data_IF_445953682669
#
_entry.id   IF_445953682669
#
_cell.length_a   1.000
_cell.length_b   1.000
_cell.length_c   1.000
_cell.angle_alpha   90.00
_cell.angle_beta   90.00
_cell.angle_gamma   90.00
#
_symmetry.space_group_name_H-M   'P 1'
#
loop_
_entity.id
_entity.type
_entity.pdbx_description
1 polymer ?
#
# COMPACT_ATOMS: atom_id res chain seq x y z
N UNK A 1 -26.16 -58.29 15.50
CA UNK A 1 -25.06 -57.31 14.37
C UNK A 1 -25.45 -55.84 14.71
N UNK A 2 -26.75 -55.34 14.92
CA UNK A 2 -27.37 -54.15 14.54
C UNK A 2 -26.16 -53.11 15.40
N UNK A 3 -25.22 -52.98 16.38
CA UNK A 3 -25.01 -51.58 17.68
C UNK A 3 -23.73 -51.22 16.53
N UNK A 4 -23.02 -52.08 15.76
CA UNK A 4 -21.29 -52.01 15.12
C UNK A 4 -21.91 -51.12 14.22
N UNK A 5 -23.03 -51.31 13.22
CA UNK A 5 -23.66 -50.38 11.93
C UNK A 5 -23.51 -49.14 12.82
N UNK A 6 -24.38 -48.70 13.96
CA UNK A 6 -24.74 -47.37 14.18
C UNK A 6 -23.35 -46.79 14.91
N UNK A 7 -22.15 -47.59 15.36
CA UNK A 7 -20.84 -47.06 15.78
C UNK A 7 -20.64 -46.36 14.99
N UNK A 8 -20.61 -47.25 13.66
CA UNK A 8 -20.12 -46.82 12.18
C UNK A 8 -20.38 -45.34 11.64
N UNK A 9 -21.79 -45.48 11.65
CA UNK A 9 -22.54 -44.25 11.23
C UNK A 9 -21.98 -43.09 12.22
N UNK A 10 -22.45 -43.11 13.96
CA UNK A 10 -22.30 -42.46 14.32
C UNK A 10 -20.21 -41.88 14.23
N UNK A 11 -19.73 -42.83 14.26
CA UNK A 11 -18.20 -42.40 13.25
C UNK A 11 -17.57 -41.23 12.22
N UNK A 12 -18.83 -42.00 11.05
CA UNK A 12 -18.69 -40.95 9.67
C UNK A 12 -19.61 -39.60 9.85
N UNK A 13 -20.31 -39.51 11.10
CA UNK A 13 -21.31 -38.45 10.96
C UNK A 13 -20.52 -37.50 11.83
N UNK A 14 -19.73 -37.76 12.92
CA UNK A 14 -18.51 -37.29 13.77
C UNK A 14 -17.75 -36.61 12.60
N UNK A 15 -17.12 -37.47 11.19
CA UNK A 15 -16.10 -37.32 10.86
C UNK A 15 -16.74 -35.46 9.88
N UNK A 16 -17.92 -35.76 9.34
CA UNK A 16 -18.40 -34.89 8.30
C UNK A 16 -19.09 -34.02 9.20
N UNK A 17 -19.41 -33.49 10.55
CA UNK A 17 -19.74 -32.58 11.39
C UNK A 17 -18.21 -32.20 11.16
N UNK A 18 -17.20 -32.47 12.06
CA UNK A 18 -15.71 -32.01 12.01
C UNK A 18 -15.46 -31.12 11.15
N UNK A 19 -15.24 -31.97 9.97
CA UNK A 19 -14.94 -31.32 8.35
C UNK A 19 -15.52 -30.01 7.86
N UNK A 20 -17.08 -30.28 8.35
CA UNK A 20 -17.82 -28.83 8.11
C UNK A 20 -17.49 -28.25 8.87
N UNK A 21 -17.38 -28.20 10.25
CA UNK A 21 -17.02 -27.36 11.06
C UNK A 21 -15.77 -26.75 11.05
N UNK A 22 -15.02 -26.98 10.50
CA UNK A 22 -13.85 -26.82 10.23
C UNK A 22 -13.46 -26.31 9.05
N UNK A 23 -14.15 -26.68 8.25
CA UNK A 23 -14.44 -25.33 6.72
C UNK A 23 -15.23 -24.51 6.70
N UNK A 24 -16.24 -24.59 8.07
CA UNK A 24 -17.15 -23.48 8.06
C UNK A 24 -16.22 -21.93 8.94
N UNK A 25 -15.21 -22.33 9.84
CA UNK A 25 -14.61 -22.00 10.63
C UNK A 25 -13.44 -21.22 10.19
N UNK A 26 -12.70 -21.99 9.00
CA UNK A 26 -11.75 -21.92 8.06
C UNK A 26 -12.66 -20.41 7.01
N UNK A 27 -13.58 -20.95 6.63
CA UNK A 27 -14.13 -19.87 5.66
C UNK A 27 -14.62 -18.48 6.51
N UNK A 28 -15.12 -18.32 7.44
CA UNK A 28 -15.75 -17.40 8.50
C UNK A 28 -14.58 -16.69 8.66
N UNK A 29 -13.18 -16.98 9.46
CA UNK A 29 -12.34 -16.68 9.25
C UNK A 29 -11.52 -15.66 8.05
N UNK A 30 -11.49 -16.55 7.20
CA UNK A 30 -11.09 -15.64 5.90
C UNK A 30 -11.96 -14.65 5.30
N UNK A 31 -13.20 -14.92 5.95
CA UNK A 31 -13.74 -13.51 5.34
C UNK A 31 -14.32 -12.35 6.06
N UNK A 32 -13.99 -12.70 7.64
CA UNK A 32 -13.43 -11.40 8.38
C UNK A 32 -12.08 -10.81 7.72
N UNK A 33 -11.12 -11.64 7.93
CA UNK A 33 -9.86 -11.22 7.57
C UNK A 33 -9.67 -9.99 5.91
N UNK A 34 -10.83 -10.86 5.20
CA UNK A 34 -10.76 -10.06 4.24
C UNK A 34 -11.41 -8.77 4.59
N UNK A 35 -12.29 -8.86 5.13
CA UNK A 35 -13.54 -7.29 5.38
C UNK A 35 -12.03 -6.48 5.99
N UNK A 36 -11.67 -6.95 7.17
CA UNK A 36 -10.68 -5.90 7.92
C UNK A 36 -9.74 -5.81 6.60
N UNK A 37 -8.53 -6.62 5.87
CA UNK A 37 -7.80 -6.00 4.58
C UNK A 37 -8.30 -5.12 4.18
N UNK A 38 -9.53 -5.30 3.62
CA UNK A 38 -10.26 -4.23 2.73
C UNK A 38 -10.74 -2.46 3.28
N UNK A 39 -10.94 -2.39 4.73
CA UNK A 39 -11.24 -1.42 5.09
C UNK A 39 -9.56 -0.83 5.71
N UNK A 40 -8.43 -1.65 5.74
CA UNK A 40 -7.30 -1.34 6.35
C UNK A 40 -6.65 -0.63 5.15
N UNK A 41 -6.89 -1.54 3.96
CA UNK A 41 -6.38 -0.80 2.82
C UNK A 41 -6.95 0.20 2.23
N UNK A 42 -7.97 0.79 2.48
CA UNK A 42 -8.67 1.71 2.30
C UNK A 42 -8.43 2.89 3.10
N UNK A 43 -8.51 2.73 4.16
CA UNK A 43 -7.61 3.40 5.06
C UNK A 43 -6.21 4.42 4.50
N UNK A 44 -5.73 3.13 4.75
CA UNK A 44 -4.06 3.74 4.41
C UNK A 44 -3.80 4.39 3.33
N UNK A 45 -4.66 3.91 2.37
CA UNK A 45 -4.74 4.50 0.53
C UNK A 45 -4.89 6.13 1.31
N UNK A 46 -6.44 6.01 1.89
CA UNK A 46 -6.56 7.61 1.75
C UNK A 46 -5.48 8.38 2.76
N UNK A 47 -5.03 7.62 3.98
CA UNK A 47 -3.95 8.88 4.67
C UNK A 47 -2.70 8.60 3.37
N UNK A 48 -2.53 8.29 2.13
CA UNK A 48 -1.33 8.55 1.38
C UNK A 48 -2.19 9.34 0.65
N UNK A 49 -3.31 9.59 -0.07
CA UNK A 49 -3.48 10.76 -0.95
C UNK A 49 -3.26 11.82 -0.07
N UNK A 50 -3.83 11.79 0.93
CA UNK A 50 -3.88 13.16 1.85
C UNK A 50 -2.29 13.48 2.17
N UNK A 51 -1.26 13.06 2.41
CA UNK A 51 0.04 13.09 2.47
C UNK A 51 0.60 13.80 1.51
N UNK A 52 0.41 13.01 0.12
CA UNK A 52 0.81 13.61 -1.37
C UNK A 52 0.40 15.00 -1.82
N UNK A 53 -1.21 15.05 -1.27
CA UNK A 53 -1.79 16.38 -1.50
C UNK A 53 -0.91 17.54 -0.63
N UNK A 54 -0.73 17.07 0.21
CA UNK A 54 0.25 17.94 1.10
C UNK A 54 1.87 17.93 0.78
N UNK A 55 1.86 17.43 0.05
CA UNK A 55 3.50 17.40 -0.58
C UNK A 55 3.82 18.46 -1.87
N UNK A 56 2.78 18.02 -2.59
CA UNK A 56 2.28 18.61 -3.68
C UNK A 56 1.65 20.21 -3.68
N UNK A 57 1.09 20.77 -2.09
CA UNK A 57 0.84 21.67 -2.25
C UNK A 57 1.68 22.98 -2.24
N UNK A 58 2.93 22.45 -1.48
CA UNK A 58 4.17 23.22 -1.07
C UNK A 58 4.82 23.69 -2.62
N UNK A 59 4.69 22.77 -3.74
CA UNK A 59 5.93 23.04 -5.12
C UNK A 59 5.35 24.25 -5.14
N UNK A 60 4.68 25.00 -5.50
CA UNK A 60 4.54 26.44 -5.79
C UNK A 60 5.36 27.37 -5.20
N UNK A 61 5.22 27.16 -3.84
CA UNK A 61 5.83 27.52 -3.04
C UNK A 61 6.61 27.70 -2.29
N UNK A 62 7.34 26.71 -1.72
CA UNK A 62 9.09 26.10 -0.73
C UNK A 62 9.50 25.39 -1.91
N UNK A 63 10.96 26.00 -1.62
CA UNK A 63 12.04 25.59 -2.66
C UNK A 63 12.46 24.24 -2.15
N UNK A 64 12.20 23.72 -1.18
CA UNK A 64 11.86 22.14 -0.56
C UNK A 64 10.73 20.97 -0.31
N UNK A 65 10.61 20.00 -0.35
CA UNK A 65 9.72 19.26 0.19
C UNK A 65 9.24 19.43 1.88
N UNK A 66 8.39 19.12 2.33
CA UNK A 66 8.54 18.96 3.91
C UNK A 66 8.78 18.21 4.60
N UNK A 67 9.93 17.65 5.62
CA UNK A 67 10.33 16.14 4.73
C UNK A 67 9.53 16.08 6.64
N UNK A 68 8.71 16.47 7.10
CA UNK A 68 7.56 15.63 8.12
C UNK A 68 6.62 14.95 7.54
N UNK A 69 6.17 15.56 5.84
CA UNK A 69 4.86 14.87 5.12
C UNK A 69 5.85 13.81 4.81
N UNK A 70 7.15 13.85 4.25
CA UNK A 70 7.80 12.64 3.77
C UNK A 70 8.03 11.00 4.78
N UNK A 71 8.42 11.46 5.93
CA UNK A 71 8.07 11.03 6.93
C UNK A 71 7.13 10.38 6.93
N UNK A 72 5.93 11.27 7.34
CA UNK A 72 4.91 10.51 7.58
C UNK A 72 4.43 9.49 6.45
N UNK A 73 4.70 9.76 4.48
CA UNK A 73 4.58 9.30 3.75
C UNK A 73 5.27 8.00 4.18
N UNK A 74 6.25 7.46 4.65
CA UNK A 74 7.18 6.62 4.69
C UNK A 74 6.42 5.38 5.59
N UNK A 75 5.78 6.10 6.69
CA UNK A 75 5.28 5.67 7.73
C UNK A 75 3.85 4.65 7.37
N UNK A 76 3.13 5.60 6.27
CA UNK A 76 1.66 4.69 5.91
C UNK A 76 2.08 3.99 4.41
N UNK A 77 3.65 3.92 4.23
CA UNK A 77 3.85 2.84 3.20
C UNK A 77 4.46 1.67 3.89
N UNK A 78 5.16 1.93 4.94
CA UNK A 78 5.49 0.66 5.60
C UNK A 78 3.97 -0.08 6.41
N UNK A 79 3.39 0.81 6.87
CA UNK A 79 2.09 0.30 7.05
C UNK A 79 1.09 -0.45 6.06
N UNK A 80 1.13 -0.38 4.85
CA UNK A 80 0.68 -1.17 3.57
C UNK A 80 1.23 -2.15 3.33
N UNK A 81 2.74 -1.72 3.58
CA UNK A 81 3.52 -3.16 3.27
C UNK A 81 3.40 -4.70 4.37
N UNK A 82 2.68 -4.37 4.94
CA UNK A 82 2.65 -5.59 6.48
C UNK A 82 0.75 -5.77 6.06
N UNK A 83 0.53 -4.77 4.94
CA UNK A 83 -0.62 -5.62 4.70
C UNK A 83 -0.50 -6.14 3.66
N UNK A 84 0.49 -5.96 2.64
CA UNK A 84 0.68 -6.37 1.73
C UNK A 84 0.88 -8.32 1.15
N UNK A 85 0.83 -8.67 2.83
CA UNK A 85 1.19 -9.96 2.58
C UNK A 85 0.02 -11.05 3.31
N UNK A 86 -1.32 -9.77 3.50
CA UNK A 86 -2.59 -10.27 3.99
C UNK A 86 -3.37 -10.10 2.39
N UNK A 87 -2.66 -9.45 1.34
CA UNK A 87 -3.61 -9.65 -0.25
C UNK A 87 -3.95 -11.07 -0.41
N UNK A 88 -3.07 -11.99 -0.42
CA UNK A 88 -3.69 -13.42 -0.89
C UNK A 88 -4.90 -13.55 -0.20
N UNK A 89 -5.84 -12.82 0.74
CA UNK A 89 -7.02 -13.36 1.22
C UNK A 89 -7.61 -13.05 0.38
N UNK A 90 -7.37 -12.11 -1.03
CA UNK A 90 -8.46 -11.87 -2.28
C UNK A 90 -8.92 -12.70 -3.12
N UNK A 91 -9.86 -13.33 -3.68
CA UNK A 91 -10.37 -14.52 -3.94
C UNK A 91 -9.80 -13.96 -5.77
N UNK A 92 -9.90 -12.76 -5.96
CA UNK A 92 -9.65 -12.43 -7.24
C UNK A 92 -8.15 -12.11 -7.91
N UNK A 93 -7.62 -12.62 -8.89
CA UNK A 93 -6.31 -12.45 -8.78
C UNK A 93 -5.94 -11.30 -9.67
N UNK A 94 -6.67 -10.56 -10.69
CA UNK A 94 -6.71 -9.72 -11.27
C UNK A 94 -6.59 -8.27 -10.49
N UNK A 95 -7.35 -8.39 -9.28
CA UNK A 95 -7.21 -7.44 -8.07
C UNK A 95 -6.27 -7.15 -7.03
N UNK A 96 -5.95 -8.35 -7.02
CA UNK A 96 -4.27 -8.71 -6.22
C UNK A 96 -3.35 -7.89 -7.15
N UNK A 97 -3.23 -7.96 -8.08
CA UNK A 97 -2.07 -8.10 -8.51
C UNK A 97 -2.50 -6.80 -8.70
N UNK A 98 -3.72 -5.77 -9.14
CA UNK A 98 -3.85 -4.19 -8.83
C UNK A 98 -3.02 -3.53 -7.92
N UNK A 99 -3.86 -3.96 -6.77
CA UNK A 99 -3.08 -3.99 -5.03
C UNK A 99 -1.73 -3.75 -5.11
N UNK A 100 -0.65 -5.15 -5.11
CA UNK A 100 0.78 -5.08 -5.16
C UNK A 100 1.15 -4.24 -6.03
N UNK A 101 0.43 -3.79 -7.35
CA UNK A 101 1.56 -2.67 -8.22
C UNK A 101 1.15 -1.49 -7.61
N UNK A 102 0.05 -1.41 -7.08
CA UNK A 102 -0.22 0.25 -6.47
C UNK A 102 0.81 0.40 -5.40
N UNK A 103 0.84 -0.36 -4.46
CA UNK A 103 1.43 -0.46 -3.25
C UNK A 103 2.99 -0.27 -3.84
N UNK A 104 3.62 -0.82 -4.31
CA UNK A 104 4.72 -1.23 -5.44
C UNK A 104 4.82 0.26 -6.05
N UNK A 105 3.48 1.04 -6.20
CA UNK A 105 4.01 2.26 -7.11
C UNK A 105 3.86 3.41 -6.20
N UNK A 106 3.62 3.21 -4.97
CA UNK A 106 3.60 4.44 -3.93
C UNK A 106 5.27 4.17 -3.32
N UNK A 107 5.53 3.03 -3.15
CA UNK A 107 7.05 2.89 -2.13
C UNK A 107 7.67 3.33 -3.56
N UNK A 108 7.90 3.28 -4.59
CA UNK A 108 8.60 3.90 -5.30
C UNK A 108 8.50 5.51 -5.63
N UNK A 109 7.11 6.08 -5.64
CA UNK A 109 7.36 7.45 -5.23
C UNK A 109 7.76 8.00 -4.39
N UNK A 110 7.76 7.03 -3.21
CA UNK A 110 8.32 7.89 -1.77
C UNK A 110 10.03 7.96 -2.17
N UNK A 111 10.38 6.81 -2.42
CA UNK A 111 11.35 6.41 -2.53
C UNK A 111 12.14 7.72 -3.58
N UNK A 112 11.39 8.11 -4.48
CA UNK A 112 11.85 8.79 -5.70
C UNK A 112 11.94 10.52 -4.96
N UNK A 113 10.90 10.90 -3.73
CA UNK A 113 10.89 11.85 -3.48
C UNK A 113 12.15 11.91 -2.02
N UNK A 114 12.15 10.88 -1.47
CA UNK A 114 12.75 11.22 -0.23
C UNK A 114 14.56 11.02 -0.98
N UNK A 115 14.95 10.58 -1.90
CA UNK A 115 15.99 10.58 -3.43
C UNK A 115 16.33 12.25 -3.30
N UNK A 116 15.79 12.45 -4.40
CA UNK A 116 15.57 13.71 -4.38
C UNK A 116 15.95 14.96 -3.43
N UNK A 117 14.95 14.94 -2.61
CA UNK A 117 15.37 15.63 -1.39
C UNK A 117 16.30 15.27 -0.38
N UNK A 118 17.14 14.29 -0.61
CA UNK A 118 18.28 13.54 0.27
C UNK A 118 19.34 14.39 -0.38
N UNK A 119 19.47 14.04 -1.58
CA UNK A 119 20.01 15.32 -2.71
C UNK A 119 20.45 16.17 -2.30
N UNK A 120 19.08 17.36 -2.10
CA UNK A 120 19.02 18.62 -2.40
C UNK A 120 19.83 19.15 -1.03
N UNK A 121 19.25 18.32 0.12
CA UNK A 121 20.13 18.53 1.32
C UNK A 121 20.83 18.29 1.50
N UNK A 122 21.48 17.48 1.41
CA UNK A 122 23.10 16.88 1.70
C UNK A 122 24.24 17.87 1.10
N UNK A 123 23.73 18.49 -0.21
CA UNK A 123 24.59 19.84 -0.68
C UNK A 123 24.36 20.86 -0.60
N UNK A 124 23.17 21.12 0.60
CA UNK A 124 22.87 22.65 0.81
C UNK A 124 24.07 22.39 2.56
N UNK A 125 24.11 21.06 2.91
CA UNK A 125 25.16 20.92 4.24
C UNK A 125 26.24 21.07 3.80
N UNK A 126 26.79 20.67 2.56
CA UNK A 126 28.49 20.31 2.78
C UNK A 126 28.87 21.98 1.29
N UNK A 127 29.04 22.80 2.10
CA UNK A 127 29.00 23.36 1.45
C UNK A 127 30.58 24.40 1.35
N UNK A 128 31.77 23.49 1.55
CA UNK A 128 32.72 23.00 0.62
C UNK A 128 33.41 22.06 0.70
N UNK A 129 33.92 21.12 -0.29
CA UNK A 129 34.64 20.41 -1.01
C UNK A 129 34.69 20.28 -2.35
N UNK A 130 35.31 20.73 -3.09
CA UNK A 130 36.31 19.93 -4.40
C UNK A 130 35.20 19.83 -5.70
N UNK A 131 35.65 20.88 -6.28
CA UNK A 131 36.10 20.33 -7.79
C UNK A 131 35.75 19.62 -8.62
N UNK A 132 34.45 19.60 -8.79
CA UNK A 132 34.07 19.22 -10.27
C UNK A 132 32.48 19.47 -10.21
N UNK A 133 32.28 21.21 -10.66
CA UNK A 133 31.05 21.50 -10.26
C UNK A 133 30.12 20.90 -11.44
N UNK A 134 29.50 19.90 -10.52
CA UNK A 134 27.95 19.12 -10.98
C UNK A 134 27.06 20.52 -10.14
N UNK A 135 27.07 22.20 -11.06
CA UNK A 135 26.85 23.06 -10.90
C UNK A 135 24.91 22.77 -10.48
N UNK A 136 24.80 23.00 -9.24
CA UNK A 136 23.30 22.97 -8.40
C UNK A 136 22.67 23.32 -10.32
N UNK A 137 21.81 22.32 -10.53
CA UNK A 137 21.19 22.63 -12.09
C UNK A 137 19.74 22.35 -11.11
N UNK A 138 19.12 23.59 -10.47
CA UNK A 138 18.16 24.06 -9.70
C UNK A 138 17.07 24.06 -10.96
N UNK A 139 17.25 24.10 -12.31
CA UNK A 139 16.54 23.36 -13.14
C UNK A 139 16.18 22.31 -13.60
N UNK A 140 16.84 21.26 -13.31
CA UNK A 140 17.05 19.79 -13.06
C UNK A 140 16.16 19.21 -12.25
N UNK A 141 16.44 20.21 -10.28
CA UNK A 141 15.74 19.94 -9.41
C UNK A 141 14.50 20.11 -9.42
N UNK A 142 14.40 21.54 -10.02
CA UNK A 142 12.44 21.66 -10.23
C UNK A 142 12.39 21.09 -11.19
N UNK A 143 12.75 20.52 -12.23
CA UNK A 143 12.36 19.37 -13.30
C UNK A 143 11.78 18.28 -12.71
N UNK A 144 12.37 17.67 -12.01
CA UNK A 144 12.12 16.74 -11.13
C UNK A 144 11.36 16.54 -9.82
N UNK A 145 11.30 17.87 -9.24
CA UNK A 145 9.78 18.33 -8.44
C UNK A 145 8.88 18.12 -8.89
N UNK A 146 8.25 18.78 -10.34
CA UNK A 146 7.62 19.12 -11.25
C UNK A 146 6.76 17.53 -12.03
N UNK A 147 7.90 16.78 -12.18
CA UNK A 147 7.45 15.09 -12.93
C UNK A 147 6.90 14.38 -11.43
N UNK A 148 7.56 14.77 -10.19
CA UNK A 148 6.91 13.47 -8.85
C UNK A 148 5.75 14.59 -8.73
N UNK A 149 5.47 15.68 -8.64
CA UNK A 149 3.85 16.24 -8.89
C UNK A 149 2.52 15.42 -9.50
N UNK A 150 3.05 15.84 -11.36
CA UNK A 150 2.55 14.68 -12.24
C UNK A 150 2.39 13.95 -11.84
N UNK A 151 3.26 12.92 -11.60
CA UNK A 151 3.22 11.67 -10.94
C UNK A 151 2.23 10.61 -10.13
N UNK A 152 2.22 12.29 -9.08
CA UNK A 152 1.70 12.18 -8.00
C UNK A 152 0.20 11.99 -8.52
N UNK A 153 -0.12 12.55 -9.40
CA UNK A 153 -1.73 12.42 -10.18
C UNK A 153 -2.30 11.29 -10.83
N UNK A 154 -1.46 10.99 -11.09
CA UNK A 154 -1.65 9.79 -11.83
C UNK A 154 -1.68 8.77 -10.76
N UNK A 155 -0.63 8.45 -9.38
CA UNK A 155 -0.37 7.42 -8.51
C UNK A 155 -2.04 7.93 -7.47
N UNK A 156 -2.49 8.87 -7.52
CA UNK A 156 -3.65 9.15 -6.63
C UNK A 156 -4.92 8.52 -7.86
N UNK A 157 -4.84 8.81 -8.71
CA UNK A 157 -5.63 8.14 -9.97
C UNK A 157 -6.24 6.37 -9.29
N UNK A 158 -4.96 5.59 -9.75
CA UNK A 158 -4.96 4.26 -8.98
C UNK A 158 -4.73 4.03 -7.95
N UNK A 159 -4.61 4.81 -6.69
CA UNK A 159 -5.29 4.28 -5.66
C UNK A 159 -6.16 4.35 -5.24
N UNK A 160 -7.66 5.38 -5.81
CA UNK A 160 -8.41 5.78 -5.80
C UNK A 160 -9.34 4.82 -6.58
N UNK A 161 -8.74 3.95 -7.40
CA UNK A 161 -9.45 3.18 -8.33
C UNK A 161 -9.24 1.71 -7.47
N UNK A 162 -8.44 1.56 -7.01
CA UNK A 162 -8.20 0.70 -5.91
C UNK A 162 -9.13 0.39 -4.55
N UNK A 163 -9.51 1.79 -4.20
CA UNK A 163 -10.42 2.02 -3.34
C UNK A 163 -11.56 1.87 -3.46
N UNK A 164 -11.88 2.03 -4.62
CA UNK A 164 -13.49 1.47 -5.50
C UNK A 164 -13.34 0.44 -5.94
N UNK A 165 -12.58 -0.03 -5.76
CA UNK A 165 -12.45 -1.82 -5.72
C UNK A 165 -12.92 -2.26 -4.33
N UNK A 166 -12.42 -2.05 -3.63
CA UNK A 166 -12.76 -2.33 -2.48
C UNK A 166 -13.94 -1.78 -2.02
N UNK A 167 -14.66 -0.94 -2.20
CA UNK A 167 -15.97 -0.38 -2.19
C UNK A 167 -17.11 -1.72 -2.65
N UNK A 168 -16.49 -1.82 -4.02
CA UNK A 168 -17.82 -2.45 -4.79
C UNK A 168 -17.92 -4.01 -4.43
N UNK A 169 -19.22 -4.14 -4.12
CA UNK A 169 -19.84 -5.19 -3.72
C UNK A 169 -19.19 -6.51 -4.55
N UNK A 170 -19.19 -7.78 -3.53
CA UNK A 170 -18.94 -8.90 -4.09
C UNK A 170 -20.07 -9.27 -5.07
N UNK A 171 -19.29 -10.33 -6.21
CA UNK A 171 -20.20 -11.30 -7.20
C UNK A 171 -19.35 -12.27 -6.34
#
# INVERSE_FOLDING_TARGET
>A
MEQAGYIVLGSFLALITSFISENYRSWSNKKNQRGDLKISLRLEFKVIIELIDKIVEKFGTSQFFDIRFLKQLKSAIDRLEKLRDHVIFINNEKDKEKILATINAVAIYQSDALSLEGQAFKRTSDGEAQGEAVTWNHENYRSQRQLLATRSVDLKRRIEEVIHFTEGKGY
#
